data_IF_726395742674
#
_entry.id   IF_726395742674
#
_cell.length_a   1.000
_cell.length_b   1.000
_cell.length_c   1.000
_cell.angle_alpha   90.00
_cell.angle_beta   90.00
_cell.angle_gamma   90.00
#
_symmetry.space_group_name_H-M   'P 1'
#
loop_
_entity.id
_entity.type
_entity.pdbx_description
1 polymer ?
#
# COMPACT_ATOMS: atom_id res chain seq x y z
N UNK A 1 -9.49 25.99 -5.16
CA UNK A 1 -7.78 25.67 -5.49
C UNK A 1 -7.28 25.66 -4.16
N UNK A 2 -7.48 26.88 -3.28
CA UNK A 2 -6.55 26.71 -2.05
C UNK A 2 -7.28 25.54 -1.21
N UNK A 3 -8.43 24.83 -1.21
CA UNK A 3 -8.71 24.03 -0.46
C UNK A 3 -8.13 22.39 -0.94
N UNK A 4 -7.86 22.00 -2.26
CA UNK A 4 -7.81 20.96 -2.75
C UNK A 4 -6.29 21.14 -2.62
N UNK A 5 -5.30 22.56 -2.24
CA UNK A 5 -4.07 22.46 -1.94
C UNK A 5 -3.38 22.03 -0.44
N UNK A 6 -4.41 22.53 0.25
CA UNK A 6 -4.38 22.80 1.82
C UNK A 6 -4.70 20.74 2.01
N UNK A 7 -5.63 20.37 1.05
CA UNK A 7 -6.44 18.81 1.43
C UNK A 7 -4.63 17.53 1.32
N UNK A 8 -4.13 18.18 0.07
CA UNK A 8 -2.81 17.23 -0.39
C UNK A 8 -1.65 17.67 0.67
N UNK A 9 -1.87 18.94 1.17
CA UNK A 9 -0.28 19.06 1.68
C UNK A 9 -0.73 18.83 3.62
N UNK A 10 -1.82 18.60 4.05
CA UNK A 10 -2.38 17.89 5.21
C UNK A 10 -2.87 16.56 5.56
N UNK A 11 -3.02 15.98 4.04
CA UNK A 11 -3.13 14.65 3.88
C UNK A 11 -4.52 14.66 4.14
N UNK A 12 -5.77 15.41 4.13
CA UNK A 12 -6.86 15.50 4.52
C UNK A 12 -7.67 14.86 3.40
N UNK A 13 -8.68 13.85 3.62
CA UNK A 13 -9.09 12.89 2.35
C UNK A 13 -10.20 13.76 1.47
N UNK A 14 -10.08 13.85 0.40
CA UNK A 14 -11.02 14.81 -0.31
C UNK A 14 -12.57 14.78 -0.09
N UNK A 15 -13.32 15.64 -0.12
CA UNK A 15 -14.64 15.62 0.87
C UNK A 15 -15.52 14.30 0.07
N UNK A 16 -15.48 14.66 -1.32
CA UNK A 16 -16.27 13.81 -2.27
C UNK A 16 -16.13 12.26 -1.98
N UNK A 17 -14.73 11.79 -2.10
CA UNK A 17 -14.47 10.68 -1.35
C UNK A 17 -14.62 10.39 0.21
N UNK A 18 -14.82 11.09 0.89
CA UNK A 18 -15.04 11.29 2.25
C UNK A 18 -16.78 11.01 2.74
N UNK A 19 -16.90 11.90 1.91
CA UNK A 19 -18.96 11.89 2.13
C UNK A 19 -19.32 10.12 1.67
N UNK A 20 -18.72 9.59 0.43
CA UNK A 20 -18.97 8.38 -0.72
C UNK A 20 -19.18 7.37 0.31
N UNK A 21 -17.67 7.25 0.66
CA UNK A 21 -17.33 5.97 1.46
C UNK A 21 -16.86 5.80 2.73
N UNK A 22 -18.21 4.18 3.19
CA UNK A 22 -17.78 4.30 4.66
C UNK A 22 -16.96 4.21 5.55
N UNK A 23 -16.22 3.27 4.72
CA UNK A 23 -14.99 2.33 4.92
C UNK A 23 -13.62 3.25 5.12
N UNK A 24 -13.25 3.77 6.87
CA UNK A 24 -11.86 4.66 7.11
C UNK A 24 -10.73 4.25 5.82
N UNK A 25 -10.61 2.73 6.04
CA UNK A 25 -9.31 2.13 5.46
C UNK A 25 -9.59 2.54 3.78
N UNK A 26 -11.06 2.24 3.63
CA UNK A 26 -10.90 2.57 2.14
C UNK A 26 -10.57 3.61 1.65
N UNK A 27 -11.39 4.79 2.14
CA UNK A 27 -11.04 6.22 2.11
C UNK A 27 -9.45 6.88 1.96
N UNK A 28 -8.29 6.32 3.40
CA UNK A 28 -6.89 6.81 3.08
C UNK A 28 -6.63 5.41 2.31
N UNK A 29 -6.50 4.76 1.71
CA UNK A 29 -6.12 3.70 0.74
C UNK A 29 -6.17 4.23 -0.82
N UNK A 30 -7.59 4.75 -1.68
CA UNK A 30 -7.78 5.41 -2.41
C UNK A 30 -7.12 6.81 -2.27
N UNK A 31 -7.00 7.70 -1.48
CA UNK A 31 -6.74 9.18 -1.02
C UNK A 31 -5.16 8.78 -1.51
N UNK A 32 -4.63 8.02 -1.09
CA UNK A 32 -2.82 8.19 -1.12
C UNK A 32 -2.47 7.52 -1.99
N UNK A 33 -3.59 6.90 -3.00
CA UNK A 33 -3.18 5.68 -4.30
C UNK A 33 -3.65 7.24 -5.20
N UNK A 34 -4.29 7.99 -5.02
CA UNK A 34 -4.74 9.53 -5.85
C UNK A 34 -3.37 10.58 -5.51
N UNK A 35 -2.91 10.63 -4.27
CA UNK A 35 -1.86 11.41 -4.39
C UNK A 35 -0.24 10.37 -4.92
N UNK A 36 -0.45 9.58 -4.84
CA UNK A 36 0.97 8.48 -5.56
C UNK A 36 0.77 8.68 -6.92
N UNK A 37 -0.50 8.09 -7.23
CA UNK A 37 -0.71 8.65 -8.98
C UNK A 37 -0.25 9.91 -9.59
N UNK A 38 -0.99 10.94 -8.66
CA UNK A 38 -0.63 12.33 -9.28
C UNK A 38 1.08 12.62 -9.44
N UNK A 39 2.00 12.04 -8.56
CA UNK A 39 3.25 12.37 -7.91
C UNK A 39 3.90 11.81 -9.28
N UNK A 40 3.24 10.18 -9.58
CA UNK A 40 3.54 9.61 -11.27
C UNK A 40 4.06 10.20 -11.87
N UNK A 41 2.22 10.86 -12.57
CA UNK A 41 1.96 11.34 -13.81
C UNK A 41 3.11 12.99 -13.93
N UNK A 42 3.67 13.46 -12.84
CA UNK A 42 4.21 14.90 -12.85
C UNK A 42 5.88 14.70 -12.42
N UNK A 43 6.17 13.43 -12.52
CA UNK A 43 7.59 12.68 -12.21
C UNK A 43 8.17 13.27 -11.32
N UNK A 44 7.15 13.46 -10.03
CA UNK A 44 7.96 13.21 -8.64
C UNK A 44 8.31 11.92 -8.07
N UNK A 45 9.25 11.21 -8.85
CA UNK A 45 9.48 9.89 -8.99
C UNK A 45 10.17 9.20 -7.53
N UNK A 46 10.80 10.06 -6.73
CA UNK A 46 11.22 9.86 -5.50
C UNK A 46 10.90 9.71 -4.43
N UNK A 47 9.68 10.85 -4.30
CA UNK A 47 8.18 10.99 -3.73
C UNK A 47 7.27 9.51 -4.00
N UNK A 48 7.25 9.50 -5.50
CA UNK A 48 6.54 7.99 -5.48
C UNK A 48 7.00 6.56 -4.37
N UNK A 49 8.30 6.67 -5.12
CA UNK A 49 9.30 5.39 -4.78
C UNK A 49 9.02 5.44 -3.05
N UNK A 50 9.39 6.67 -2.44
CA UNK A 50 8.97 6.18 -0.70
C UNK A 50 7.39 6.18 -0.55
N UNK A 51 6.85 6.70 -1.30
CA UNK A 51 4.89 6.42 -0.54
C UNK A 51 4.39 5.09 -0.77
N UNK A 52 5.16 4.39 -1.93
CA UNK A 52 4.27 2.92 -2.48
C UNK A 52 4.11 2.16 -1.80
N UNK A 53 5.70 1.67 -0.81
CA UNK A 53 5.47 0.84 0.13
C UNK A 53 4.30 0.85 1.49
N UNK A 54 4.83 2.12 1.75
CA UNK A 54 3.65 2.22 3.06
C UNK A 54 2.14 1.76 2.74
N UNK A 55 1.82 2.33 1.40
CA UNK A 55 0.45 1.96 1.29
C UNK A 55 0.45 0.49 0.88
N UNK A 56 0.95 0.03 0.06
CA UNK A 56 1.22 -1.24 0.44
C UNK A 56 1.07 -2.27 1.35
N UNK A 57 1.61 -1.69 1.89
CA UNK A 57 1.81 -2.20 3.69
C UNK A 57 0.31 -1.75 4.53
N UNK A 58 -0.18 -0.86 4.11
CA UNK A 58 -1.46 -0.35 4.86
C UNK A 58 -2.53 -1.31 4.19
N UNK A 59 -3.21 -1.51 2.63
CA UNK A 59 -3.93 -1.84 2.56
C UNK A 59 -3.74 -4.07 2.73
N UNK A 60 -2.51 -4.65 2.51
CA UNK A 60 -2.52 -5.89 2.93
C UNK A 60 -2.77 -5.94 4.55
N UNK A 61 -2.50 -4.82 5.50
CA UNK A 61 -2.50 -4.83 7.23
C UNK A 61 -4.19 -5.22 6.98
N UNK A 62 -5.04 -4.01 6.53
CA UNK A 62 -6.23 -3.89 5.99
C UNK A 62 -6.60 -4.79 5.34
N UNK A 63 -6.72 -5.45 4.87
CA UNK A 63 -7.04 -6.82 4.04
C UNK A 63 -7.10 -7.74 4.71
N UNK A 64 -5.89 -8.78 5.57
CA UNK A 64 -5.54 -9.30 6.50
C UNK A 64 -6.62 -9.13 7.57
N UNK A 65 -6.89 -7.65 8.25
CA UNK A 65 -7.71 -7.86 9.55
C UNK A 65 -9.08 -8.07 9.10
N UNK A 66 -9.11 -7.22 7.70
CA UNK A 66 -10.61 -7.49 7.56
C UNK A 66 -11.09 -9.18 7.06
N UNK A 67 -10.22 -10.05 7.21
CA UNK A 67 -10.62 -11.79 6.87
C UNK A 67 -10.28 -12.56 8.06
N UNK A 68 -9.41 -11.87 8.62
CA UNK A 68 -9.21 -12.71 9.84
C UNK A 68 -8.54 -11.74 11.12
N UNK A 69 -9.94 -11.61 11.42
CA UNK A 69 -9.93 -9.48 12.64
C UNK A 69 -8.81 -10.30 14.12
N UNK A 70 -8.88 -11.63 14.23
CA UNK A 70 -8.09 -11.50 15.57
C UNK A 70 -6.19 -12.10 15.37
N UNK A 71 -6.04 -12.26 13.80
CA UNK A 71 -5.23 -12.61 13.51
C UNK A 71 -3.57 -11.66 14.00
N UNK A 72 -3.99 -10.26 13.77
CA UNK A 72 -3.13 -9.17 13.60
C UNK A 72 -3.43 -8.13 15.26
N UNK A 73 -2.80 -8.14 16.27
CA UNK A 73 -3.31 -7.27 17.29
C UNK A 73 -2.44 -5.94 16.90
N UNK A 74 -2.71 -4.43 17.19
CA UNK A 74 -2.33 -3.66 17.64
C UNK A 74 -2.03 -3.06 19.03
N UNK A 75 -0.70 -2.44 18.62
CA UNK A 75 0.02 -1.93 20.20
C UNK A 75 0.73 -0.89 20.19
N UNK A 76 0.38 -0.02 20.55
CA UNK A 76 1.10 1.30 20.15
C UNK A 76 1.07 1.84 18.77
N UNK A 77 -0.01 1.72 18.18
CA UNK A 77 0.07 2.02 16.74
C UNK A 77 0.72 1.17 15.75
N UNK A 78 1.35 0.11 16.50
CA UNK A 78 1.91 -0.82 15.38
C UNK A 78 1.35 -2.10 15.79
N UNK A 79 1.75 -2.59 14.16
CA UNK A 79 0.85 -4.73 14.15
C UNK A 79 2.16 -5.58 14.61
N UNK A 80 1.42 -6.15 15.07
CA UNK A 80 2.01 -7.56 15.54
C UNK A 80 0.97 -8.59 15.76
N UNK A 81 1.65 -9.98 15.71
CA UNK A 81 1.24 -10.99 15.73
C UNK A 81 0.80 -11.79 16.73
N UNK A 82 -0.11 -12.06 16.55
CA UNK A 82 -1.42 -12.62 17.77
C UNK A 82 -1.21 -14.07 17.75
N UNK A 83 -0.51 -14.81 18.12
CA UNK A 83 0.22 -16.05 18.56
C UNK A 83 -0.73 -16.97 19.40
N UNK A 84 -1.60 -16.12 20.68
CA UNK A 84 -1.82 -16.67 21.46
C UNK A 84 -3.43 -17.36 20.91
N UNK A 85 -4.17 -16.51 20.36
CA UNK A 85 -5.52 -17.28 19.27
C UNK A 85 -5.42 -18.18 18.08
N UNK A 86 -3.80 -17.77 18.09
CA UNK A 86 -4.19 -18.24 16.30
C UNK A 86 -3.05 -19.88 16.05
N UNK A 87 -2.69 -20.76 16.97
CA UNK A 87 -1.64 -21.59 17.09
C UNK A 87 -1.86 -22.28 15.98
N UNK A 88 -2.35 -23.19 15.03
CA UNK A 88 -2.65 -23.36 13.68
C UNK A 88 -1.74 -22.59 12.95
N UNK A 89 -2.26 -21.51 12.53
CA UNK A 89 -1.47 -20.41 11.95
C UNK A 89 -0.09 -20.14 12.19
N UNK A 90 0.34 -20.38 13.33
CA UNK A 90 1.41 -19.98 13.83
C UNK A 90 2.74 -21.15 13.56
N UNK A 91 1.87 -22.04 13.75
CA UNK A 91 2.47 -23.48 12.82
C UNK A 91 3.09 -23.36 11.57
N UNK A 92 2.04 -23.25 10.85
CA UNK A 92 2.62 -23.17 9.47
C UNK A 92 3.51 -22.21 9.58
N UNK A 93 3.31 -21.01 9.91
CA UNK A 93 3.94 -19.35 9.35
C UNK A 93 5.51 -19.87 9.85
N UNK A 94 5.26 -20.16 11.24
CA UNK A 94 7.17 -21.27 11.99
C UNK A 94 7.65 -22.31 10.58
N UNK A 95 7.00 -22.85 9.99
CA UNK A 95 7.52 -23.81 9.18
C UNK A 95 8.12 -22.91 7.84
N UNK A 96 7.16 -21.69 7.50
CA UNK A 96 7.70 -20.85 6.10
C UNK A 96 8.74 -19.95 6.57
N UNK A 97 8.94 -19.65 7.88
CA UNK A 97 10.26 -18.95 8.16
C UNK A 97 11.83 -19.91 8.31
N UNK A 98 10.99 -21.07 9.14
CA UNK A 98 12.45 -21.99 8.97
C UNK A 98 12.61 -22.92 7.67
N UNK A 99 11.96 -22.25 6.44
CA UNK A 99 12.61 -22.75 4.95
C UNK A 99 13.77 -21.60 4.63
N UNK A 100 13.56 -20.48 5.43
CA UNK A 100 14.29 -19.02 5.37
C UNK A 100 15.18 -19.01 6.29
N UNK A 101 15.17 -19.76 6.74
CA UNK A 101 16.54 -20.01 7.80
C UNK A 101 16.07 -18.47 9.30
N UNK A 102 14.78 -18.17 9.31
CA UNK A 102 14.27 -17.06 10.23
C UNK A 102 13.76 -18.06 11.36
N UNK A 103 13.70 -17.54 12.55
CA UNK A 103 12.87 -17.48 14.07
C UNK A 103 11.49 -17.04 13.80
N UNK A 104 10.62 -17.75 14.22
CA UNK A 104 9.38 -17.26 14.83
C UNK A 104 9.92 -15.97 16.39
N UNK A 105 9.37 -14.77 15.70
CA UNK A 105 9.73 -13.32 16.79
C UNK A 105 8.59 -13.15 17.04
N UNK A 106 7.53 -13.33 17.89
CA UNK A 106 5.97 -12.75 18.28
C UNK A 106 6.48 -11.30 18.45
N UNK A 107 7.32 -10.83 19.34
CA UNK A 107 7.26 -9.84 19.41
C UNK A 107 7.64 -8.48 18.63
N UNK A 108 7.92 -9.20 17.65
CA UNK A 108 8.16 -8.49 15.92
C UNK A 108 7.35 -7.67 15.52
N UNK A 109 7.52 -5.92 15.13
CA UNK A 109 6.66 -5.20 14.24
C UNK A 109 6.21 -6.26 12.99
N UNK A 110 5.17 -5.92 12.64
CA UNK A 110 5.12 -6.72 11.04
C UNK A 110 5.20 -5.57 10.59
N UNK A 111 5.91 -5.79 9.12
CA UNK A 111 6.13 -4.83 8.14
C UNK A 111 5.80 -5.49 6.81
N UNK A 112 5.80 -5.22 5.25
CA UNK A 112 5.35 -5.49 4.44
C UNK A 112 6.23 -6.83 4.23
N UNK A 113 7.04 -7.20 4.22
CA UNK A 113 7.75 -8.68 4.41
C UNK A 113 6.77 -10.01 4.96
N UNK A 114 6.54 -9.75 6.45
CA UNK A 114 5.47 -10.29 7.35
C UNK A 114 4.34 -10.20 6.90
N UNK A 115 3.67 -9.58 6.29
CA UNK A 115 2.20 -9.26 5.70
C UNK A 115 2.27 -10.10 3.91
N UNK A 116 3.11 -10.16 3.38
CA UNK A 116 3.28 -11.24 2.15
C UNK A 116 3.54 -12.58 2.98
N UNK A 117 4.17 -12.61 4.02
CA UNK A 117 4.51 -14.04 4.47
C UNK A 117 2.92 -15.04 5.22
N UNK A 118 2.68 -13.89 6.34
CA UNK A 118 1.26 -13.87 6.41
C UNK A 118 0.13 -14.42 5.45
N UNK A 119 -0.04 -13.77 4.24
CA UNK A 119 -1.19 -13.58 3.19
C UNK A 119 -0.49 -14.95 2.54
N UNK A 120 0.67 -15.77 2.48
CA UNK A 120 1.09 -16.57 1.53
C UNK A 120 0.50 -17.89 1.93
N UNK A 121 0.33 -17.91 3.54
CA UNK A 121 -0.24 -18.73 4.31
C UNK A 121 -1.70 -19.20 4.03
N UNK A 122 -2.37 -18.04 4.53
CA UNK A 122 -3.77 -17.76 4.55
C UNK A 122 -4.17 -18.25 3.31
N UNK A 123 -3.86 -17.57 2.35
CA UNK A 123 -4.32 -17.30 1.12
C UNK A 123 -3.53 -17.58 -0.38
N UNK A 124 -2.61 -18.52 -0.37
CA UNK A 124 -1.67 -19.01 -1.12
C UNK A 124 -2.09 -18.11 -2.86
N UNK A 125 -2.79 -18.44 -3.39
CA UNK A 125 -3.46 -18.57 -4.56
C UNK A 125 -3.78 -16.84 -4.78
N UNK A 126 -3.87 -16.18 -3.45
CA UNK A 126 -4.61 -14.40 -3.62
C UNK A 126 -3.55 -13.54 -4.36
N UNK A 127 -4.46 -12.82 -5.46
CA UNK A 127 -3.97 -11.92 -6.21
C UNK A 127 -3.49 -10.52 -6.04
N UNK A 128 -3.14 -10.74 -4.49
CA UNK A 128 -2.57 -9.63 -3.55
C UNK A 128 -1.16 -10.02 -4.09
N UNK A 129 -0.79 -11.30 -3.46
CA UNK A 129 0.45 -11.87 -3.49
C UNK A 129 1.06 -11.39 -4.84
N UNK A 130 0.44 -11.53 -6.22
CA UNK A 130 0.81 -11.57 -7.39
C UNK A 130 1.19 -9.94 -7.62
N UNK A 131 0.16 -8.96 -6.95
CA UNK A 131 0.66 -7.67 -7.31
C UNK A 131 1.74 -7.28 -6.69
N UNK A 132 2.06 -7.45 -5.54
CA UNK A 132 2.66 -6.84 -4.02
C UNK A 132 4.28 -7.04 -4.69
N UNK A 133 4.55 -8.14 -5.30
CA UNK A 133 5.96 -8.39 -6.53
C UNK A 133 6.36 -7.18 -7.00
N UNK A 134 5.68 -6.21 -7.65
CA UNK A 134 5.65 -5.33 -8.22
C UNK A 134 6.46 -4.53 -6.82
N UNK A 135 5.89 -4.22 -5.76
CA UNK A 135 6.35 -3.23 -4.89
C UNK A 135 7.04 -3.68 -4.33
N UNK A 136 7.41 -5.16 -4.29
CA UNK A 136 8.66 -5.79 -3.20
C UNK A 136 9.99 -5.77 -4.44
N UNK A 137 9.78 -5.60 -5.48
CA UNK A 137 11.01 -4.97 -6.57
C UNK A 137 11.66 -4.40 -6.86
N UNK A 138 10.89 -3.11 -5.85
CA UNK A 138 11.74 -1.92 -5.80
C UNK A 138 11.89 -1.32 -4.64
N UNK A 139 11.96 -2.09 -3.72
CA UNK A 139 11.93 -2.28 -1.86
C UNK A 139 13.79 -1.83 -1.99
N UNK A 140 14.56 -2.27 -2.29
CA UNK A 140 15.90 -2.07 -2.39
C UNK A 140 16.31 -0.92 -2.44
N UNK A 141 15.41 -0.73 -4.13
CA UNK A 141 16.05 1.25 -4.68
C UNK A 141 15.80 1.66 -3.38
N UNK A 142 14.25 1.62 -3.03
CA UNK A 142 13.66 2.94 -2.15
C UNK A 142 14.23 2.78 -0.63
N UNK A 143 15.00 1.66 -0.59
CA UNK A 143 15.74 1.59 0.91
C UNK A 143 17.27 2.53 0.76
N UNK A 144 17.44 2.28 -0.36
CA UNK A 144 19.06 3.18 -0.89
C UNK A 144 18.65 5.11 -1.12
N UNK A 145 17.39 5.08 -1.56
CA UNK A 145 16.66 6.56 -1.73
C UNK A 145 16.46 7.17 -0.06
N UNK A 146 15.49 6.25 0.14
CA UNK A 146 15.08 6.79 1.54
C UNK A 146 15.67 6.42 3.02
N UNK A 147 17.01 6.04 2.81
CA UNK A 147 17.78 5.90 4.18
C UNK A 147 18.98 6.12 3.77
N UNK A 148 19.54 5.76 2.71
CA UNK A 148 21.36 6.14 2.22
C UNK A 148 20.92 7.14 1.75
N UNK A 149 20.18 8.00 1.13
CA UNK A 149 19.80 9.58 0.67
C UNK A 149 20.39 9.40 -0.70
N UNK A 150 20.49 8.70 -1.44
CA UNK A 150 21.18 8.44 -2.57
C UNK A 150 20.56 8.96 -3.84
N UNK A 151 21.11 9.06 -4.71
CA UNK A 151 20.60 9.78 -5.87
C UNK A 151 19.86 8.53 -7.08
N UNK A 152 18.00 9.10 -7.24
CA UNK A 152 17.50 7.76 -8.11
C UNK A 152 17.81 8.37 -9.36
N UNK A 153 18.38 7.66 -10.51
CA UNK A 153 18.59 7.10 -11.66
C UNK A 153 17.64 6.32 -12.05
N UNK A 154 17.10 6.84 -13.25
CA UNK A 154 15.52 6.65 -14.05
C UNK A 154 16.08 5.63 -15.16
N UNK A 155 17.18 5.64 -15.31
CA UNK A 155 17.84 5.15 -16.78
C UNK A 155 18.29 3.79 -16.56
N UNK A 156 18.96 4.02 -15.57
CA UNK A 156 19.39 2.19 -14.70
C UNK A 156 18.36 1.65 -14.61
N UNK A 157 18.88 0.43 -14.86
CA UNK A 157 17.98 -1.31 -13.78
C UNK A 157 16.47 -0.71 -14.04
N UNK A 158 15.80 -0.19 -15.27
CA UNK A 158 14.90 -0.21 -15.73
C UNK A 158 13.80 0.63 -14.45
N UNK A 159 14.71 1.36 -14.48
CA UNK A 159 13.79 2.34 -12.76
C UNK A 159 12.32 2.44 -13.04
N UNK A 160 12.71 3.28 -14.21
CA UNK A 160 10.99 4.15 -14.70
C UNK A 160 10.10 3.05 -15.00
N UNK A 161 10.41 2.16 -15.13
CA UNK A 161 9.12 0.55 -15.72
C UNK A 161 9.09 0.28 -14.47
N UNK A 162 10.04 -0.02 -13.29
CA UNK A 162 9.68 -0.72 -12.51
C UNK A 162 8.77 0.14 -11.26
N UNK A 163 8.86 1.59 -11.27
CA UNK A 163 8.52 2.33 -10.35
C UNK A 163 6.81 2.89 -11.05
N UNK A 164 6.85 2.54 -12.29
CA UNK A 164 5.61 2.33 -12.84
C UNK A 164 4.57 1.10 -12.07
N UNK A 165 5.15 -0.20 -12.70
CA UNK A 165 4.18 -0.93 -12.25
C UNK A 165 4.07 -1.13 -11.04
N UNK A 166 4.83 -0.83 -10.20
CA UNK A 166 4.79 -0.42 -9.04
C UNK A 166 3.44 0.50 -8.14
N UNK A 167 3.69 1.47 -9.12
CA UNK A 167 2.15 1.98 -8.85
C UNK A 167 0.86 1.74 -9.63
N UNK A 168 1.07 1.28 -10.54
CA UNK A 168 -0.24 0.11 -11.58
C UNK A 168 -0.50 -1.05 -10.26
N UNK A 169 0.26 -1.23 -9.61
CA UNK A 169 0.32 -2.59 -8.57
C UNK A 169 -0.87 -2.42 -7.15
N UNK A 170 -0.59 -1.15 -6.99
CA UNK A 170 -1.33 -0.73 -6.06
C UNK A 170 -2.98 -0.11 -6.32
N UNK A 171 -2.78 0.24 -7.74
CA UNK A 171 -4.27 -0.03 -8.17
C UNK A 171 -5.04 -0.71 -8.04
N UNK A 172 -4.63 -2.22 -8.89
CA UNK A 172 -4.90 -3.17 -8.33
C UNK A 172 -5.43 -3.90 -7.42
N UNK A 173 -3.94 -3.52 -6.07
CA UNK A 173 -4.16 -3.94 -4.82
C UNK A 173 -5.72 -3.11 -4.47
N UNK A 174 -6.23 -1.84 -4.58
CA UNK A 174 -7.31 -1.50 -4.44
C UNK A 174 -8.12 -2.00 -4.37
N UNK A 175 -8.17 -2.67 -6.40
CA UNK A 175 -9.69 -2.92 -6.85
C UNK A 175 -9.28 -4.47 -5.89
N UNK A 176 -8.67 -5.10 -5.69
CA UNK A 176 -8.71 -6.41 -5.11
C UNK A 176 -9.36 -6.31 -3.20
N UNK A 177 -9.27 -5.47 -2.63
CA UNK A 177 -9.06 -5.29 -1.48
C UNK A 177 -10.48 -4.78 -1.39
N UNK A 178 -11.36 -3.10 -1.87
CA UNK A 178 -12.18 -3.11 -2.18
C UNK A 178 -12.99 -2.64 -3.34
N UNK A 179 -13.68 -4.06 -3.85
CA UNK A 179 -13.92 -3.63 -5.23
C UNK A 179 -15.11 -2.89 -4.93
N UNK A 180 -15.97 -2.11 -4.01
CA UNK A 180 -16.51 -0.97 -4.02
C UNK A 180 -16.16 0.25 -4.25
N UNK A 181 -14.87 0.56 -4.87
CA UNK A 181 -14.48 1.60 -5.23
C UNK A 181 -14.78 1.89 -6.75
N UNK A 182 -15.92 2.80 -7.03
CA UNK A 182 -16.15 2.78 -8.69
C UNK A 182 -15.46 3.67 -9.28
N UNK A 183 -14.98 2.99 -10.58
CA UNK A 183 -13.66 3.14 -11.42
C UNK A 183 -13.50 4.78 -11.57
N UNK A 184 -14.79 5.40 -11.60
CA UNK A 184 -14.39 7.03 -11.75
C UNK A 184 -13.63 7.94 -10.45
N UNK A 185 -13.85 7.24 -9.83
CA UNK A 185 -12.83 7.74 -8.69
C UNK A 185 -11.68 7.81 -8.60
N UNK A 186 -11.02 6.17 -9.06
CA UNK A 186 -9.35 6.64 -9.79
C UNK A 186 -9.32 7.55 -10.23
N UNK A 187 -9.91 8.28 -10.89
CA UNK A 187 -9.50 9.83 -12.25
C UNK A 187 -9.85 10.90 -11.27
N UNK A 188 -9.89 10.80 -10.52
CA UNK A 188 -10.10 12.38 -9.59
C UNK A 188 -9.75 13.11 -10.12
N UNK A 189 -8.29 13.00 -10.39
CA UNK A 189 -8.30 14.53 -10.65
C UNK A 189 -8.31 15.21 -12.22
N UNK A 190 -8.46 14.05 -12.99
CA UNK A 190 -8.93 14.19 -14.13
C UNK A 190 -10.20 15.23 -14.28
N UNK A 191 -11.28 14.50 -13.35
CA UNK A 191 -12.02 15.52 -13.30
C UNK A 191 -12.25 16.63 -12.56
N UNK A 192 -11.61 16.71 -11.59
CA UNK A 192 -11.16 18.31 -10.95
C UNK A 192 -10.50 19.37 -11.99
N UNK A 193 -9.99 18.61 -13.01
CA UNK A 193 -9.15 19.80 -13.78
C UNK A 193 -10.50 19.38 -15.10
N UNK A 194 -11.18 18.96 -15.39
CA UNK A 194 -12.14 19.31 -16.28
C UNK A 194 -13.29 20.00 -15.57
N UNK A 195 -13.49 20.48 -13.88
CA UNK A 195 -14.38 21.43 -13.40
C UNK A 195 -13.74 22.00 -13.41
N UNK A 196 -12.39 22.41 -13.60
CA UNK A 196 -11.87 23.68 -13.40
C UNK A 196 -11.61 24.35 -14.81
N UNK A 197 -11.74 23.32 -15.60
CA UNK A 197 -11.85 24.03 -17.33
C UNK A 197 -13.23 24.43 -17.41
N UNK A 198 -14.39 24.22 -17.06
CA UNK A 198 -15.74 24.81 -17.48
C UNK A 198 -15.18 26.27 -16.94
N UNK A 199 -14.91 26.60 -15.45
CA UNK A 199 -15.27 27.46 -14.74
C UNK A 199 -14.30 28.87 -15.08
N UNK A 200 -12.89 28.45 -16.37
CA UNK A 200 -12.09 29.06 -17.27
C UNK A 200 -13.28 29.84 -18.50
#
# INVERSE_FOLDING_TARGET
LLELTNQIKTHEVFPEINDKYRSVALKKSLFHYLLLNMRYNRLDVAETLIRVKSIAEFILKTYIVGHWPTLIIEKDDKPYLNAEDNLSFIYKYKLLLEKRRQNLDVSRILGLPAFIDILTVLEPNSKLLKEVNAVNDINGLRNSIAHNLETLDLDKNKNYKKIMLSVEAIKNMLHISFPEIEEKDYNYFERKNKEFRELL
#
